data_IF_299033446168
#
_entry.id   IF_299033446168
#
_cell.length_a   1.000
_cell.length_b   1.000
_cell.length_c   1.000
_cell.angle_alpha   90.00
_cell.angle_beta   90.00
_cell.angle_gamma   90.00
#
_symmetry.space_group_name_H-M   'P 1'
#
loop_
_entity.id
_entity.type
_entity.pdbx_description
1 polymer ?
#
# COMPACT_ATOMS: atom_id res chain seq x y z
N UNK A 1 -52.78 3.11 17.07
CA UNK A 1 -52.63 3.62 18.60
C UNK A 1 -51.73 4.58 18.04
N UNK A 2 -52.24 6.32 18.29
CA UNK A 2 -51.58 7.30 17.99
C UNK A 2 -51.39 8.08 19.34
N UNK A 3 -50.55 8.30 19.80
CA UNK A 3 -50.07 8.84 20.81
C UNK A 3 -50.37 10.12 21.38
N UNK A 4 -50.88 10.60 21.80
CA UNK A 4 -51.03 11.86 22.28
C UNK A 4 -49.84 12.86 23.09
N UNK A 5 -49.01 13.42 23.12
CA UNK A 5 -48.40 14.11 23.94
C UNK A 5 -49.03 15.47 24.94
N UNK A 6 -49.46 15.45 25.64
CA UNK A 6 -49.71 16.47 26.98
C UNK A 6 -48.61 16.82 27.10
N UNK A 7 -48.84 18.66 27.20
CA UNK A 7 -47.68 19.42 28.00
C UNK A 7 -47.37 19.66 29.01
N UNK A 8 -46.36 19.39 29.76
CA UNK A 8 -46.27 19.57 31.35
C UNK A 8 -46.31 21.19 31.45
N UNK A 9 -47.52 21.32 32.02
CA UNK A 9 -47.23 23.26 32.24
C UNK A 9 -46.50 23.31 33.70
N UNK A 10 -45.55 23.77 33.75
CA UNK A 10 -44.42 24.52 34.84
C UNK A 10 -45.33 24.99 35.97
N UNK A 11 -45.54 23.93 36.88
CA UNK A 11 -45.74 24.29 38.42
C UNK A 11 -44.68 25.32 39.10
N UNK A 12 -44.37 26.62 38.99
CA UNK A 12 -43.55 27.54 39.78
C UNK A 12 -44.37 27.71 41.56
N UNK A 13 -43.65 26.86 42.05
CA UNK A 13 -44.01 27.08 43.23
C UNK A 13 -42.91 28.66 43.68
N UNK A 14 -43.35 29.50 44.04
CA UNK A 14 -43.01 31.06 44.34
C UNK A 14 -42.61 30.48 46.11
N UNK A 15 -41.90 29.92 46.80
CA UNK A 15 -41.54 30.46 47.89
C UNK A 15 -40.85 30.84 48.40
N UNK A 16 -40.96 32.08 49.05
CA UNK A 16 -39.98 33.03 49.19
C UNK A 16 -38.96 32.62 49.76
N UNK A 17 -37.99 32.22 50.09
CA UNK A 17 -36.89 32.50 51.06
C UNK A 17 -35.42 33.44 50.44
N UNK A 18 -35.94 34.46 51.52
CA UNK A 18 -35.13 36.05 51.30
C UNK A 18 -33.12 35.90 51.85
N UNK A 19 -33.42 34.50 51.99
CA UNK A 19 -32.37 34.34 52.84
C UNK A 19 -31.00 33.42 52.37
N UNK A 20 -31.37 32.82 50.88
CA UNK A 20 -30.60 31.70 50.63
C UNK A 20 -29.38 32.63 49.49
N UNK A 21 -30.03 34.00 48.84
CA UNK A 21 -29.12 34.14 48.31
C UNK A 21 -27.59 34.97 48.37
N UNK A 22 -27.67 35.53 49.74
CA UNK A 22 -26.21 35.47 50.67
C UNK A 22 -25.43 34.31 50.91
N UNK A 23 -26.21 33.05 50.55
CA UNK A 23 -25.33 32.03 51.01
C UNK A 23 -24.53 31.65 49.66
N UNK A 24 -25.08 31.72 48.45
CA UNK A 24 -25.37 31.73 46.95
C UNK A 24 -24.26 32.63 46.34
N UNK A 25 -23.84 33.28 46.46
CA UNK A 25 -23.16 34.57 46.47
C UNK A 25 -21.92 34.47 46.92
N UNK A 26 -21.87 33.92 48.23
CA UNK A 26 -20.49 33.95 49.23
C UNK A 26 -19.72 32.33 48.42
N UNK A 27 -20.56 31.17 48.13
CA UNK A 27 -20.57 29.95 47.16
C UNK A 27 -19.18 30.12 46.05
N UNK A 28 -20.46 31.10 45.31
CA UNK A 28 -19.75 31.40 43.72
C UNK A 28 -18.43 32.33 43.73
N UNK A 29 -18.19 33.19 44.78
CA UNK A 29 -17.23 33.93 45.22
C UNK A 29 -15.89 32.80 45.30
N UNK A 30 -16.02 32.10 46.15
CA UNK A 30 -15.12 31.30 46.45
C UNK A 30 -14.69 29.92 45.33
N UNK A 31 -15.90 29.58 44.68
CA UNK A 31 -15.52 28.84 43.50
C UNK A 31 -14.82 29.76 42.11
N UNK A 32 -15.14 31.08 42.26
CA UNK A 32 -14.35 31.94 41.07
C UNK A 32 -12.92 32.25 41.46
N UNK A 33 -12.65 32.17 43.08
CA UNK A 33 -11.25 32.03 43.59
C UNK A 33 -10.80 30.92 42.83
N UNK A 34 -11.01 30.04 43.33
CA UNK A 34 -10.57 28.35 42.82
C UNK A 34 -9.95 28.26 41.33
N UNK A 35 -11.31 28.73 40.77
CA UNK A 35 -10.82 28.47 39.18
C UNK A 35 -9.76 29.61 38.59
N UNK A 36 -9.98 30.84 39.53
CA UNK A 36 -9.14 31.70 38.77
C UNK A 36 -7.08 31.30 38.95
N UNK A 37 -7.38 30.63 40.44
CA UNK A 37 -5.98 30.04 41.10
C UNK A 37 -5.49 28.77 40.20
N UNK A 38 -6.36 28.05 39.65
CA UNK A 38 -6.54 26.41 38.66
C UNK A 38 -5.54 27.34 37.17
N UNK A 39 -5.93 28.45 36.63
CA UNK A 39 -5.75 28.98 35.53
C UNK A 39 -4.00 29.37 35.55
N UNK A 40 -3.62 30.21 36.72
CA UNK A 40 -2.57 30.57 36.90
C UNK A 40 -1.62 29.36 37.05
N UNK A 41 -1.73 28.64 37.85
CA UNK A 41 -1.25 27.21 37.74
C UNK A 41 -1.19 26.95 36.70
N UNK A 42 -2.17 26.47 35.82
CA UNK A 42 -1.90 25.89 34.09
C UNK A 42 -0.98 26.81 33.08
N UNK A 43 -1.05 27.88 33.18
CA UNK A 43 -0.49 29.05 32.84
C UNK A 43 1.03 28.80 33.13
N UNK A 44 1.43 28.40 34.64
CA UNK A 44 3.21 28.57 35.03
C UNK A 44 2.98 26.96 34.30
N UNK A 45 2.72 26.38 34.41
CA UNK A 45 2.74 24.75 33.85
C UNK A 45 2.99 24.58 32.35
N UNK A 46 1.90 25.57 31.39
CA UNK A 46 2.86 25.69 29.55
C UNK A 46 3.93 26.57 29.26
N UNK A 47 3.91 27.46 30.72
CA UNK A 47 5.18 28.45 30.09
C UNK A 47 6.26 27.53 30.51
N UNK A 48 6.40 26.57 31.56
CA UNK A 48 7.88 26.32 31.77
C UNK A 48 7.69 24.53 30.89
N UNK A 49 6.95 24.07 30.21
CA UNK A 49 6.84 23.23 29.15
C UNK A 49 7.43 23.96 27.97
N UNK A 50 7.11 25.01 28.22
CA UNK A 50 7.13 25.69 26.44
C UNK A 50 8.86 26.07 26.75
N UNK A 51 9.61 26.39 27.80
CA UNK A 51 10.88 26.75 28.01
C UNK A 51 11.80 25.49 28.33
N UNK A 52 10.99 24.34 28.36
CA UNK A 52 11.76 23.20 28.25
C UNK A 52 12.06 22.39 27.12
N UNK A 53 10.93 22.46 26.28
CA UNK A 53 10.81 21.89 24.98
C UNK A 53 11.90 23.43 23.55
N UNK A 54 11.94 24.80 24.63
CA UNK A 54 13.02 25.25 23.37
C UNK A 54 14.58 25.31 24.01
N UNK A 55 14.40 24.40 25.33
CA UNK A 55 15.94 24.01 25.37
C UNK A 55 16.33 23.35 24.73
N UNK A 56 15.09 22.01 24.46
CA UNK A 56 15.55 21.03 23.86
C UNK A 56 15.72 20.97 22.13
N UNK A 57 14.44 21.59 21.95
CA UNK A 57 14.73 22.10 20.59
C UNK A 57 16.56 22.27 20.38
N UNK A 58 16.88 23.51 21.34
CA UNK A 58 18.88 24.26 21.65
C UNK A 58 19.40 23.41 21.75
N UNK A 59 19.31 22.30 22.31
CA UNK A 59 20.38 21.32 22.59
C UNK A 59 20.19 19.99 21.85
N UNK A 60 19.04 20.11 20.83
CA UNK A 60 19.38 19.17 19.66
C UNK A 60 19.78 19.57 18.30
N UNK A 61 19.49 21.45 18.34
CA UNK A 61 20.29 21.91 17.26
C UNK A 61 21.66 22.05 16.89
N UNK A 62 22.66 22.02 18.55
CA UNK A 62 23.37 21.88 19.05
C UNK A 62 23.98 20.41 18.42
N UNK A 63 23.50 19.40 17.94
CA UNK A 63 24.25 18.12 17.10
C UNK A 63 23.93 18.75 15.66
N UNK A 64 25.11 19.48 15.20
CA UNK A 64 25.04 20.13 14.14
C UNK A 64 25.79 19.00 12.75
N UNK A 65 26.01 17.83 13.26
CA UNK A 65 26.07 16.63 12.31
C UNK A 65 24.50 16.16 12.21
N UNK A 66 24.36 16.27 11.07
CA UNK A 66 22.67 15.80 10.65
C UNK A 66 23.56 14.21 10.18
N UNK A 67 22.86 13.25 10.83
CA UNK A 67 23.48 11.81 10.71
C UNK A 67 23.53 11.45 9.06
N UNK A 68 24.62 11.01 8.75
CA UNK A 68 25.08 10.53 7.78
C UNK A 68 24.60 8.68 8.07
N UNK A 69 24.06 8.59 6.51
CA UNK A 69 24.05 7.28 6.38
C UNK A 69 25.18 6.15 5.98
N UNK A 70 26.05 5.60 6.52
CA UNK A 70 27.10 4.70 6.36
C UNK A 70 25.89 3.36 5.80
N UNK A 71 25.85 3.72 4.64
CA UNK A 71 25.65 2.10 4.13
C UNK A 71 26.96 1.21 3.24
N UNK A 72 26.70 0.02 4.15
CA UNK A 72 27.44 -0.84 3.28
C UNK A 72 26.56 -2.39 2.93
N UNK A 73 27.48 -2.79 2.18
CA UNK A 73 27.19 -4.03 1.70
C UNK A 73 27.56 -5.49 1.75
N UNK A 74 26.98 -6.49 2.53
CA UNK A 74 28.21 -7.40 2.94
C UNK A 74 27.30 -8.79 2.55
N UNK A 75 27.74 -9.67 1.77
CA UNK A 75 26.57 -10.75 1.26
C UNK A 75 25.82 -10.78 0.22
N UNK A 76 25.73 -9.63 -0.36
CA UNK A 76 24.49 -9.02 -1.23
C UNK A 76 23.42 -8.45 -0.14
N UNK A 77 23.50 -8.35 1.40
CA UNK A 77 22.25 -7.93 2.02
C UNK A 77 23.29 -6.13 1.86
N UNK A 78 21.88 -5.45 1.89
CA UNK A 78 22.40 -3.90 2.26
C UNK A 78 22.29 -3.73 3.87
N UNK A 79 23.04 -3.34 4.48
CA UNK A 79 22.85 -2.83 5.76
C UNK A 79 23.35 -1.93 6.24
N UNK A 80 23.04 -1.04 6.91
CA UNK A 80 22.93 0.12 7.54
C UNK A 80 24.12 0.28 9.13
N UNK A 81 25.48 0.78 8.74
CA UNK A 81 26.38 0.95 9.67
C UNK A 81 26.20 2.14 10.51
N UNK A 82 25.15 1.98 11.36
CA UNK A 82 24.78 2.96 11.96
C UNK A 82 25.19 2.84 13.44
N UNK A 83 25.46 4.22 14.15
CA UNK A 83 25.38 3.61 16.11
C UNK A 83 24.24 3.41 16.62
N UNK A 84 23.19 3.96 15.70
CA UNK A 84 21.90 4.09 16.00
C UNK A 84 21.51 2.89 17.02
N UNK A 85 21.70 3.95 18.84
CA UNK A 85 21.05 2.86 20.08
C UNK A 85 19.60 2.71 20.33
N UNK A 86 18.87 3.57 20.33
CA UNK A 86 17.14 3.63 19.76
C UNK A 86 16.53 4.49 19.49
N UNK A 87 15.31 4.11 19.13
CA UNK A 87 14.11 4.80 18.44
C UNK A 87 14.23 6.03 18.39
N UNK A 88 14.59 7.17 19.21
CA UNK A 88 14.48 8.49 19.19
C UNK A 88 15.57 8.94 17.85
N UNK A 89 17.10 8.13 18.20
CA UNK A 89 18.06 8.33 17.13
C UNK A 89 17.41 7.78 15.80
N UNK A 90 17.01 6.54 15.23
CA UNK A 90 16.31 6.65 14.28
C UNK A 90 15.17 7.39 13.85
N UNK A 91 14.23 8.10 14.59
CA UNK A 91 13.53 9.44 13.78
C UNK A 91 14.50 10.59 13.32
N UNK A 92 15.64 10.52 13.90
CA UNK A 92 16.67 11.46 13.55
C UNK A 92 17.10 11.21 12.01
N UNK A 93 17.67 9.98 11.70
CA UNK A 93 17.41 9.69 10.73
C UNK A 93 16.47 9.47 9.24
N UNK A 94 15.38 9.19 10.03
CA UNK A 94 14.02 9.59 9.08
C UNK A 94 14.26 10.93 8.01
N UNK A 95 14.62 11.95 8.43
CA UNK A 95 14.62 13.06 7.85
C UNK A 95 15.84 13.06 7.15
N UNK A 96 16.99 12.15 7.30
CA UNK A 96 17.88 12.34 6.45
C UNK A 96 17.52 11.24 5.74
N UNK A 97 16.80 10.17 5.68
CA UNK A 97 16.00 9.09 4.90
C UNK A 97 15.77 9.80 3.28
N UNK A 98 14.96 10.54 3.53
CA UNK A 98 14.57 11.59 2.36
C UNK A 98 15.56 12.22 1.68
N UNK A 99 17.11 12.85 2.33
CA UNK A 99 17.83 12.94 1.52
C UNK A 99 18.71 11.99 0.84
N UNK A 100 18.83 10.94 1.35
CA UNK A 100 19.95 9.69 1.02
C UNK A 100 19.36 8.68 0.07
N UNK A 101 18.54 8.27 0.51
CA UNK A 101 17.25 7.39 0.05
C UNK A 101 16.35 7.48 -1.13
N UNK A 102 15.87 8.56 -1.02
CA UNK A 102 15.11 9.23 -1.88
C UNK A 102 15.48 9.55 -2.96
N UNK A 103 14.91 9.16 -4.36
CA UNK A 103 15.37 9.56 -5.38
C UNK A 103 15.51 10.99 -5.87
N UNK A 104 15.07 11.47 -5.53
CA UNK A 104 14.75 13.26 -5.14
C UNK A 104 16.24 13.61 -4.65
N UNK A 105 17.02 13.41 -3.36
CA UNK A 105 18.23 13.91 -2.74
C UNK A 105 19.55 15.05 -3.73
N UNK A 106 19.28 14.28 -4.63
CA UNK A 106 20.21 15.81 -5.44
C UNK A 106 19.20 16.71 -6.25
N UNK A 107 17.97 16.33 -6.82
CA UNK A 107 16.93 16.95 -7.43
C UNK A 107 16.54 18.38 -6.66
N UNK A 108 16.11 17.83 -4.98
CA UNK A 108 15.82 18.89 -4.16
C UNK A 108 16.85 19.78 -3.51
N UNK A 109 17.80 19.10 -3.45
CA UNK A 109 19.23 19.85 -3.56
C UNK A 109 19.81 21.39 -4.03
N UNK A 110 19.66 20.76 -5.66
CA UNK A 110 19.56 21.90 -6.60
C UNK A 110 18.33 22.47 -6.86
N UNK A 111 17.23 22.04 -6.43
CA UNK A 111 16.41 22.82 -6.98
C UNK A 111 15.30 22.70 -5.90
N UNK A 112 14.25 24.00 -6.10
CA UNK A 112 12.92 24.22 -4.75
C UNK A 112 12.21 22.58 -5.44
N UNK A 113 11.93 21.76 -4.31
CA UNK A 113 10.85 20.81 -4.38
C UNK A 113 9.69 20.62 -4.80
N UNK A 114 9.11 22.17 -4.12
CA UNK A 114 8.02 22.43 -4.58
C UNK A 114 7.84 22.77 -6.06
N UNK A 115 8.27 22.53 -6.86
CA UNK A 115 8.35 23.30 -8.55
C UNK A 115 7.75 21.81 -8.61
N UNK A 116 8.24 20.84 -8.63
CA UNK A 116 8.46 19.24 -9.27
C UNK A 116 6.84 18.45 -8.69
N UNK A 117 6.50 19.36 -7.51
CA UNK A 117 5.42 17.85 -6.53
C UNK A 117 4.37 18.08 -7.42
N UNK A 118 3.73 19.02 -7.76
CA UNK A 118 2.39 18.81 -8.69
C UNK A 118 2.43 18.23 -9.87
N UNK A 119 3.94 18.18 -10.35
CA UNK A 119 4.39 17.43 -11.40
C UNK A 119 3.94 16.04 -11.31
N UNK A 120 4.72 15.71 -10.27
CA UNK A 120 5.02 14.03 -9.68
C UNK A 120 3.27 13.81 -8.96
N UNK A 121 2.41 14.51 -8.49
CA UNK A 121 1.02 14.10 -8.51
C UNK A 121 0.23 13.98 -9.28
N UNK A 122 0.66 15.06 -10.09
CA UNK A 122 0.02 14.91 -11.63
C UNK A 122 -0.05 12.78 -11.99
N UNK A 123 1.22 12.84 -12.77
CA UNK A 123 2.15 11.95 -12.85
C UNK A 123 1.55 10.34 -12.08
N UNK A 124 1.34 10.34 -10.41
CA UNK A 124 0.97 9.67 -9.71
C UNK A 124 -0.24 9.04 -10.18
N UNK A 125 -1.22 10.34 -10.04
CA UNK A 125 -2.98 9.94 -10.21
C UNK A 125 -2.90 9.25 -11.86
N UNK A 126 -2.01 9.66 -12.55
CA UNK A 126 -2.19 9.31 -14.47
C UNK A 126 -1.52 7.93 -14.37
N UNK A 127 -0.46 7.86 -13.67
CA UNK A 127 0.31 6.62 -14.14
C UNK A 127 0.53 5.39 -12.66
N UNK A 128 -0.19 5.50 -11.44
CA UNK A 128 0.23 4.52 -10.75
C UNK A 128 -1.49 4.37 -10.08
N UNK A 129 -2.32 5.91 -9.90
CA UNK A 129 -3.49 5.83 -8.85
C UNK A 129 -4.57 5.00 -9.95
N UNK A 130 -4.23 4.91 -11.13
CA UNK A 130 -5.37 3.99 -12.47
C UNK A 130 -5.09 2.28 -12.05
N UNK A 131 -4.35 2.36 -11.78
CA UNK A 131 -3.99 0.90 -11.36
C UNK A 131 -4.28 0.12 -10.18
N UNK A 132 -3.57 0.98 -9.26
CA UNK A 132 -3.60 0.73 -7.86
C UNK A 132 -4.87 1.84 -7.51
N UNK A 133 -5.72 2.11 -7.16
CA UNK A 133 -6.79 3.28 -6.91
C UNK A 133 -6.81 3.91 -5.25
N UNK A 134 -5.47 3.98 -4.66
CA UNK A 134 -5.49 4.32 -3.21
C UNK A 134 -5.79 5.31 -2.51
N UNK A 135 -5.58 6.57 -3.83
CA UNK A 135 -5.96 7.78 -3.35
C UNK A 135 -7.03 8.34 -4.21
N UNK A 136 -8.10 9.06 -3.58
CA UNK A 136 -9.27 9.65 -4.52
C UNK A 136 -8.54 11.04 -4.90
N UNK A 137 -8.62 11.09 -5.75
CA UNK A 137 -8.04 12.11 -6.21
C UNK A 137 -8.20 13.77 -6.22
N UNK A 138 -9.82 14.04 -6.26
CA UNK A 138 -10.59 15.34 -6.22
C UNK A 138 -10.52 15.16 -4.64
N UNK A 139 -10.84 14.60 -3.96
CA UNK A 139 -10.35 14.49 -2.23
C UNK A 139 -9.37 14.80 -2.07
N UNK A 140 -7.73 14.20 -2.68
CA UNK A 140 -6.81 14.62 -2.32
C UNK A 140 -6.23 15.96 -2.44
N UNK A 141 -6.47 16.59 -3.72
CA UNK A 141 -6.42 17.61 -4.47
C UNK A 141 -6.79 18.81 -3.51
N UNK A 142 -7.70 18.91 -3.00
CA UNK A 142 -8.61 19.51 -2.13
C UNK A 142 -7.84 19.58 -0.87
N UNK A 143 -7.54 18.37 -0.31
CA UNK A 143 -6.41 18.38 0.67
C UNK A 143 -5.54 19.45 0.80
N UNK A 144 -4.89 18.47 -0.42
CA UNK A 144 -3.07 19.10 -0.07
C UNK A 144 -3.29 21.02 -0.25
N UNK A 145 -4.25 20.93 -0.92
CA UNK A 145 -4.33 22.84 -0.94
C UNK A 145 -4.49 23.55 -0.01
N UNK A 146 -5.26 22.66 1.30
CA UNK A 146 -5.08 23.37 2.11
C UNK A 146 -3.47 22.86 3.54
N UNK A 147 -2.53 22.26 2.99
CA UNK A 147 -1.15 22.14 3.34
C UNK A 147 -0.30 23.37 4.00
N UNK A 148 0.38 24.16 4.18
CA UNK A 148 1.08 24.98 4.74
C UNK A 148 2.51 24.30 3.80
N UNK A 149 3.06 23.27 4.34
CA UNK A 149 4.12 22.88 3.79
C UNK A 149 3.23 21.55 3.28
N UNK A 150 3.78 21.20 2.13
CA UNK A 150 3.29 19.66 1.50
C UNK A 150 4.00 19.42 2.00
N UNK A 151 5.21 19.32 1.38
CA UNK A 151 6.86 18.14 1.68
C UNK A 151 6.32 17.77 3.22
N UNK A 152 5.53 18.18 4.14
CA UNK A 152 5.57 17.49 5.63
C UNK A 152 4.56 16.31 5.53
N UNK A 153 3.25 16.31 4.42
CA UNK A 153 2.63 15.69 4.19
C UNK A 153 3.07 14.36 3.73
N UNK A 154 2.68 13.19 4.59
CA UNK A 154 3.41 12.00 4.31
C UNK A 154 2.80 11.11 2.97
N UNK A 155 1.77 10.87 2.61
CA UNK A 155 1.10 10.66 1.61
C UNK A 155 1.69 11.52 0.41
N UNK A 156 1.77 12.85 0.50
CA UNK A 156 2.36 13.27 -0.49
C UNK A 156 3.80 13.26 -1.11
N UNK A 157 4.54 12.99 0.13
CA UNK A 157 5.71 12.13 -0.55
C UNK A 157 5.82 10.79 -0.88
N UNK A 158 4.96 9.86 -0.50
CA UNK A 158 4.37 8.72 -0.80
C UNK A 158 4.16 9.04 -2.48
N UNK A 159 3.18 9.66 -3.03
CA UNK A 159 2.75 9.61 -3.89
C UNK A 159 3.67 10.25 -4.98
N UNK A 160 4.92 11.09 -4.76
CA UNK A 160 6.20 11.82 -5.23
C UNK A 160 6.86 10.26 -5.36
N UNK A 161 6.95 9.41 -4.31
CA UNK A 161 8.27 8.73 -4.68
C UNK A 161 7.63 7.24 -5.40
N UNK A 162 6.59 7.13 -5.56
CA UNK A 162 5.80 5.98 -6.50
C UNK A 162 5.89 6.62 -7.48
N UNK A 163 5.57 7.96 -7.81
CA UNK A 163 5.50 8.29 -9.61
C UNK A 163 7.22 8.90 -9.82
N UNK A 164 8.47 8.69 -8.98
CA UNK A 164 9.66 8.63 -9.57
C UNK A 164 9.99 7.79 -10.31
N UNK A 165 9.59 6.68 -10.19
CA UNK A 165 10.42 5.32 -11.02
C UNK A 165 10.22 5.13 -12.14
N UNK A 166 8.88 6.21 -12.80
CA UNK A 166 8.67 6.15 -13.95
C UNK A 166 10.08 7.38 -14.84
N UNK A 167 10.51 8.37 -14.00
CA UNK A 167 11.48 8.75 -14.70
C UNK A 167 13.05 8.57 -14.88
N UNK A 168 13.40 7.88 -13.79
CA UNK A 168 14.87 7.95 -13.79
C UNK A 168 14.94 6.29 -13.69
N UNK A 169 15.43 5.11 -15.00
CA UNK A 169 15.58 3.68 -14.84
C UNK A 169 16.73 3.48 -14.27
N UNK A 170 17.58 4.14 -14.10
CA UNK A 170 18.79 3.87 -13.69
C UNK A 170 18.79 3.71 -12.45
N UNK A 171 17.59 4.04 -11.33
CA UNK A 171 17.82 3.94 -10.10
C UNK A 171 16.78 3.03 -9.37
N UNK A 172 16.10 1.86 -10.20
CA UNK A 172 15.35 1.21 -10.36
C UNK A 172 15.49 0.64 -8.52
N UNK A 173 16.36 0.15 -8.05
CA UNK A 173 17.00 -0.12 -6.52
C UNK A 173 16.55 0.43 -5.96
N UNK A 174 16.85 2.04 -5.60
CA UNK A 174 16.22 2.93 -4.75
C UNK A 174 14.81 3.12 -4.93
N UNK A 175 14.37 3.21 -5.98
CA UNK A 175 12.63 3.40 -6.41
C UNK A 175 11.81 1.53 -5.67
N UNK A 176 12.70 1.17 -6.03
CA UNK A 176 12.16 -0.47 -5.25
C UNK A 176 12.10 -0.33 -4.19
N UNK A 177 13.26 -0.23 -3.61
CA UNK A 177 13.30 -0.26 -1.98
C UNK A 177 12.38 1.02 -1.28
N UNK A 178 11.84 2.06 -2.17
CA UNK A 178 11.11 2.99 -1.83
C UNK A 178 9.96 2.45 -1.51
N UNK A 179 9.75 2.14 -2.61
CA UNK A 179 8.35 1.11 -2.38
C UNK A 179 7.86 -0.38 -1.33
N UNK A 180 9.30 -1.05 -1.60
CA UNK A 180 8.59 -2.16 -0.56
C UNK A 180 8.53 -1.60 0.77
N UNK A 181 9.77 -0.55 1.71
CA UNK A 181 9.93 -0.40 2.79
C UNK A 181 8.91 0.84 2.93
N UNK A 182 8.84 2.28 2.01
CA UNK A 182 7.69 3.17 2.60
C UNK A 182 6.11 3.01 2.11
N UNK A 183 6.48 2.03 0.79
CA UNK A 183 4.75 1.90 0.43
C UNK A 183 3.88 1.24 1.72
N UNK A 184 4.80 0.07 2.23
CA UNK A 184 3.36 -0.86 3.57
C UNK A 184 3.98 0.38 4.71
N UNK A 185 5.31 0.73 5.30
CA UNK A 185 4.97 1.38 5.98
C UNK A 185 3.80 3.06 6.44
N UNK A 186 4.04 3.73 5.22
CA UNK A 186 3.04 4.79 5.11
C UNK A 186 1.41 4.01 5.08
N UNK A 187 0.92 2.78 4.43
CA UNK A 187 -0.26 2.35 4.25
C UNK A 187 -0.70 1.90 5.45
N UNK A 188 0.63 1.68 6.66
CA UNK A 188 0.40 1.07 8.11
C UNK A 188 0.03 2.23 8.65
N UNK A 189 0.88 2.91 8.71
CA UNK A 189 1.10 4.16 9.80
C UNK A 189 0.60 4.85 9.94
N UNK A 190 -0.01 5.82 8.54
CA UNK A 190 -0.27 6.87 8.31
C UNK A 190 -1.92 7.79 8.91
N UNK A 191 -2.13 5.78 8.80
CA UNK A 191 -4.24 6.43 8.35
C UNK A 191 -4.73 5.93 9.88
N UNK A 192 -4.20 5.42 10.98
CA UNK A 192 -4.71 5.06 11.74
C UNK A 192 -5.12 6.27 12.97
N UNK A 193 -3.96 7.51 12.89
CA UNK A 193 -4.30 8.51 13.90
C UNK A 193 -4.89 9.99 12.83
N UNK A 194 -5.22 9.62 11.88
CA UNK A 194 -5.87 10.94 11.14
C UNK A 194 -7.53 10.36 10.83
N UNK A 195 -7.57 9.19 10.54
CA UNK A 195 -8.97 8.19 10.44
C UNK A 195 -9.68 9.18 11.14
N UNK A 196 -8.96 8.85 12.95
CA UNK A 196 -10.10 9.21 14.10
C UNK A 196 -10.63 10.78 13.99
N UNK A 197 -9.80 11.94 13.54
CA UNK A 197 -10.06 13.01 12.94
C UNK A 197 -11.31 13.40 12.34
N UNK A 198 -11.19 12.40 10.88
CA UNK A 198 -11.92 12.65 9.62
C UNK A 198 -13.13 11.77 10.65
N UNK A 199 -13.32 11.10 11.08
CA UNK A 199 -14.50 10.24 11.72
C UNK A 199 -15.80 10.68 11.97
N UNK A 200 -15.87 11.83 12.31
CA UNK A 200 -16.75 12.88 12.98
C UNK A 200 -17.55 13.55 11.57
N UNK A 201 -16.99 13.55 10.35
CA UNK A 201 -18.16 13.78 8.96
C UNK A 201 -18.96 12.92 8.75
N UNK A 202 -20.17 13.34 8.40
CA UNK A 202 -20.93 12.51 7.93
C UNK A 202 -21.56 12.59 6.38
N UNK A 203 -20.74 13.38 6.38
CA UNK A 203 -20.57 13.91 4.29
C UNK A 203 -19.88 13.17 3.50
N UNK A 204 -20.17 13.37 2.05
CA UNK A 204 -19.63 12.69 0.95
C UNK A 204 -18.16 13.05 1.42
N UNK A 205 -17.74 13.28 1.96
CA UNK A 205 -16.39 13.56 2.39
C UNK A 205 -15.59 12.09 2.96
N UNK A 206 -16.38 11.89 4.10
CA UNK A 206 -16.32 10.73 4.96
C UNK A 206 -16.10 9.37 4.36
N UNK A 207 -17.00 9.33 3.49
CA UNK A 207 -17.67 8.04 2.59
C UNK A 207 -16.16 7.99 2.11
N UNK A 208 -15.24 9.36 1.01
CA UNK A 208 -14.75 9.02 0.48
C UNK A 208 -13.08 8.39 1.18
N UNK A 209 -13.06 9.25 2.50
CA UNK A 209 -12.13 8.81 3.24
C UNK A 209 -12.18 6.92 3.41
N UNK A 210 -13.25 6.79 3.66
CA UNK A 210 -13.08 5.24 3.93
C UNK A 210 -13.13 4.62 3.23
N UNK A 211 -13.57 4.97 1.71
CA UNK A 211 -13.27 4.16 0.75
C UNK A 211 -11.99 4.15 0.35
N UNK A 212 -10.79 4.59 0.48
CA UNK A 212 -9.53 5.50 0.36
C UNK A 212 -9.20 4.47 1.13
N UNK A 213 -9.37 4.53 2.69
CA UNK A 213 -8.72 3.65 3.35
C UNK A 213 -8.41 2.46 3.34
N UNK A 214 -9.90 1.99 2.99
CA UNK A 214 -10.42 0.75 3.26
C UNK A 214 -9.41 0.22 1.39
N UNK A 215 -9.91 0.34 0.48
CA UNK A 215 -8.63 0.54 -0.62
C UNK A 215 -6.62 -0.04 -0.26
N UNK A 216 -6.84 1.08 0.53
CA UNK A 216 -5.20 1.00 0.86
C UNK A 216 -5.25 0.00 1.73
N UNK A 217 -5.81 -0.40 2.81
CA UNK A 217 -5.91 -1.26 3.91
C UNK A 217 -5.43 -2.72 3.02
N UNK A 218 -6.71 -2.92 2.24
CA UNK A 218 -6.76 -4.31 1.17
C UNK A 218 -5.43 -4.68 0.72
N UNK A 219 -4.66 -3.43 -0.02
CA UNK A 219 -3.80 -3.51 -1.13
C UNK A 219 -2.24 -3.73 -0.16
N UNK A 220 -2.16 -2.93 0.89
CA UNK A 220 -1.48 -3.17 2.01
C UNK A 220 -1.52 -4.40 2.40
N UNK A 221 -2.32 -5.20 2.79
CA UNK A 221 -2.28 -5.96 2.89
C UNK A 221 -1.86 -7.23 2.52
N UNK A 222 -2.34 -7.47 1.02
CA UNK A 222 -1.86 -7.99 -0.39
C UNK A 222 -0.76 -8.02 -0.59
N UNK A 223 -0.18 -7.10 -0.70
CA UNK A 223 1.69 -6.73 -1.20
C UNK A 223 2.27 -7.20 0.43
N UNK A 224 2.23 -7.33 1.80
CA UNK A 224 2.50 -7.98 2.87
C UNK A 224 2.54 -9.16 2.85
N UNK A 225 0.99 -9.86 2.66
CA UNK A 225 1.23 -11.16 2.40
C UNK A 225 2.29 -11.38 1.14
N UNK A 226 2.92 -11.10 0.08
CA UNK A 226 3.19 -11.44 -0.99
C UNK A 226 5.12 -11.33 -0.47
N UNK A 227 5.21 -10.49 0.21
CA UNK A 227 6.35 -9.73 1.25
C UNK A 227 6.95 -11.45 1.88
N UNK A 228 5.92 -11.45 2.76
CA UNK A 228 6.17 -12.29 3.91
C UNK A 228 6.11 -13.73 3.24
N UNK A 229 5.17 -14.33 2.00
CA UNK A 229 5.68 -15.29 1.47
C UNK A 229 7.34 -15.25 0.29
N UNK A 230 7.45 -14.12 -0.33
CA UNK A 230 8.99 -14.22 -0.95
C UNK A 230 10.08 -14.04 0.12
N UNK A 231 10.03 -13.30 0.85
CA UNK A 231 11.09 -13.29 1.44
C UNK A 231 11.52 -14.44 3.37
N UNK A 232 10.37 -14.68 3.76
CA UNK A 232 9.96 -15.15 4.98
C UNK A 232 9.64 -16.39 4.58
N UNK A 233 9.21 -16.82 3.66
CA UNK A 233 8.37 -18.28 3.09
C UNK A 233 7.34 -18.80 3.84
N UNK A 234 6.63 -18.00 3.89
CA UNK A 234 5.17 -17.68 5.07
C UNK A 234 4.30 -17.84 4.65
N UNK A 235 3.47 -18.84 4.52
CA UNK A 235 1.87 -18.76 3.64
C UNK A 235 0.95 -18.63 4.96
N UNK A 236 0.45 -18.64 5.84
CA UNK A 236 -0.14 -18.42 7.09
C UNK A 236 -0.45 -17.23 7.17
N UNK A 237 0.17 -15.91 6.63
CA UNK A 237 -0.23 -14.42 7.02
C UNK A 237 -1.28 -14.30 5.54
N UNK A 238 -1.72 -14.60 4.32
CA UNK A 238 -2.15 -14.43 3.33
C UNK A 238 -3.68 -14.60 3.86
N UNK A 239 -4.12 -13.42 4.62
CA UNK A 239 -5.61 -13.47 4.30
C UNK A 239 -6.67 -13.22 3.17
N UNK A 240 -7.17 -13.86 3.25
CA UNK A 240 -8.92 -13.64 2.74
C UNK A 240 -9.23 -12.73 2.77
N UNK A 241 -9.55 -12.03 1.31
CA UNK A 241 -10.41 -10.58 1.63
C UNK A 241 -12.54 -11.22 1.14
N UNK A 242 -13.33 -10.56 2.26
CA UNK A 242 -14.43 -10.51 1.89
C UNK A 242 -14.55 -9.60 1.83
N UNK A 243 -14.20 -8.19 2.08
CA UNK A 243 -14.85 -7.38 1.63
C UNK A 243 -14.80 -6.15 0.10
N UNK A 244 -15.84 -5.84 -0.58
CA UNK A 244 -16.21 -5.35 -1.65
C UNK A 244 -15.35 -3.65 -1.26
N UNK A 245 -14.49 -3.31 -2.68
CA UNK A 245 -13.94 -1.99 -2.52
C UNK A 245 -15.25 -1.33 -2.77
N UNK A 246 -15.35 -0.31 -2.23
CA UNK A 246 -16.19 0.59 -2.66
C UNK A 246 -15.83 1.51 -4.03
N UNK A 247 -16.83 1.71 -4.82
CA UNK A 247 -16.53 2.67 -5.88
C UNK A 247 -17.37 3.90 -6.01
N UNK A 248 -16.36 5.22 -5.69
CA UNK A 248 -17.38 6.23 -5.97
C UNK A 248 -17.81 7.01 -6.71
N UNK A 249 -18.77 7.99 -7.23
CA UNK A 249 -19.50 7.90 -8.29
C UNK A 249 -19.10 9.00 -9.05
N UNK A 250 -17.75 9.29 -8.73
CA UNK A 250 -16.62 10.52 -8.86
C UNK A 250 -15.22 9.86 -9.51
N UNK A 251 -15.14 8.83 -9.10
CA UNK A 251 -14.01 8.27 -9.37
C UNK A 251 -13.66 8.37 -11.29
N UNK A 252 -12.36 8.35 -11.93
CA UNK A 252 -12.01 8.18 -12.97
C UNK A 252 -12.61 6.52 -13.71
N UNK A 253 -13.53 6.80 -15.27
CA UNK A 253 -13.61 5.57 -15.39
C UNK A 253 -12.64 4.22 -15.58
N UNK A 254 -11.27 4.45 -15.89
CA UNK A 254 -10.48 3.36 -15.50
C UNK A 254 -10.72 2.99 -14.24
N UNK A 255 -10.10 4.09 -13.10
CA UNK A 255 -10.40 3.49 -11.56
C UNK A 255 -11.67 2.67 -11.17
N UNK A 256 -13.19 3.15 -11.96
CA UNK A 256 -13.85 2.46 -11.76
C UNK A 256 -13.89 0.46 -11.76
N UNK A 257 -13.63 0.66 -13.27
CA UNK A 257 -13.45 -0.25 -13.77
C UNK A 257 -12.55 -1.45 -13.26
N UNK A 258 -11.17 -1.11 -12.57
CA UNK A 258 -10.37 -1.62 -11.77
C UNK A 258 -11.07 -2.04 -10.74
N UNK A 259 -11.30 -1.55 -10.01
CA UNK A 259 -12.45 -1.57 -8.69
C UNK A 259 -13.50 -2.72 -8.75
N UNK A 260 -14.18 -2.27 -9.99
CA UNK A 260 -15.20 -3.33 -10.34
C UNK A 260 -14.72 -4.70 -10.39
N UNK A 261 -13.51 -5.04 -11.52
CA UNK A 261 -12.57 -6.14 -11.63
C UNK A 261 -12.37 -7.09 -10.18
N UNK A 262 -11.45 -5.91 -8.95
CA UNK A 262 -10.99 -6.29 -8.03
C UNK A 262 -12.30 -7.08 -7.38
N UNK A 263 -13.47 -6.33 -7.36
CA UNK A 263 -14.74 -6.99 -7.00
C UNK A 263 -14.95 -7.75 -7.16
N UNK A 264 -14.98 -8.42 -8.15
CA UNK A 264 -15.10 -9.75 -9.19
C UNK A 264 -14.21 -10.50 -8.57
N UNK A 265 -12.17 -10.45 -8.51
CA UNK A 265 -11.60 -11.10 -7.60
C UNK A 265 -11.78 -11.84 -6.58
N UNK A 266 -12.29 -10.51 -5.96
CA UNK A 266 -12.65 -11.02 -4.47
C UNK A 266 -13.90 -12.08 -4.35
N UNK A 267 -14.45 -11.82 -5.05
CA UNK A 267 -15.82 -13.25 -5.05
C UNK A 267 -15.10 -14.89 -5.48
N UNK A 268 -14.03 -14.55 -5.96
CA UNK A 268 -13.20 -16.30 -6.29
C UNK A 268 -12.38 -16.19 -5.59
N UNK A 269 -11.71 -15.34 -4.83
CA UNK A 269 -10.69 -15.40 -3.95
C UNK A 269 -11.69 -15.94 -2.49
N UNK A 270 -12.58 -15.60 -2.20
CA UNK A 270 -13.55 -15.70 -0.50
C UNK A 270 -14.07 -16.98 -0.95
N UNK A 271 -13.83 -17.76 -2.14
CA UNK A 271 -14.68 -18.75 -2.14
C UNK A 271 -13.34 -19.93 -1.32
N UNK A 272 -14.42 -20.66 -0.55
CA UNK A 272 -13.13 -21.77 0.27
C UNK A 272 -12.55 -22.70 -0.39
N UNK A 273 -12.81 -22.97 -1.38
CA UNK A 273 -12.20 -24.27 -2.70
C UNK A 273 -10.65 -23.46 -3.10
N UNK A 274 -11.23 -21.74 -3.41
CA UNK A 274 -10.21 -21.35 -3.72
C UNK A 274 -8.89 -21.39 -3.18
N UNK A 275 -9.75 -20.75 -2.09
CA UNK A 275 -8.66 -20.26 -0.80
C UNK A 275 -7.85 -21.88 -0.33
N UNK A 276 -8.46 -23.01 -0.31
CA UNK A 276 -7.80 -24.18 0.16
C UNK A 276 -6.76 -24.74 -1.15
N UNK A 277 -7.12 -24.25 -2.34
CA UNK A 277 -6.49 -24.57 -3.63
C UNK A 277 -5.37 -23.67 -3.18
N UNK A 278 -5.29 -22.32 -2.76
CA UNK A 278 -4.13 -21.21 -2.86
C UNK A 278 -3.51 -21.41 -2.25
N UNK A 279 -4.21 -21.56 -0.66
CA UNK A 279 -3.14 -21.91 0.59
C UNK A 279 -2.00 -23.77 -0.09
N UNK A 280 -2.83 -24.87 -0.56
CA UNK A 280 -1.67 -25.93 -0.46
C UNK A 280 -0.78 -25.22 -1.90
N UNK A 281 -1.55 -24.46 -3.15
CA UNK A 281 -0.53 -24.12 -3.69
C UNK A 281 0.83 -23.18 -2.96
N UNK A 282 0.73 -22.71 -2.02
CA UNK A 282 1.97 -21.99 -1.37
C UNK A 282 2.43 -22.80 -0.90
N UNK A 283 1.72 -23.80 -0.14
CA UNK A 283 3.06 -24.29 0.66
C UNK A 283 3.38 -25.34 -0.02
N UNK A 284 3.05 -25.93 -1.62
CA UNK A 284 3.75 -26.93 -2.46
C UNK A 284 5.23 -25.91 -2.56
N UNK A 285 5.22 -24.37 -3.12
CA UNK A 285 6.25 -23.66 -3.58
C UNK A 285 7.10 -23.73 -2.44
N UNK A 286 7.18 -24.07 -1.49
CA UNK A 286 8.10 -24.05 -0.66
C UNK A 286 8.71 -24.98 0.15
N UNK A 287 8.17 -25.98 -1.21
CA UNK A 287 8.97 -27.16 -0.84
C UNK A 287 7.91 -28.18 0.11
N UNK A 288 7.18 -28.28 0.63
CA UNK A 288 5.85 -28.57 1.04
C UNK A 288 4.90 -29.48 0.27
N UNK A 289 4.33 -30.30 1.16
CA UNK A 289 3.40 -31.44 0.40
C UNK A 289 2.02 -30.83 0.18
N UNK A 290 1.01 -30.59 -0.58
CA UNK A 290 -0.23 -30.61 -0.64
C UNK A 290 -0.85 -31.77 -0.67
N UNK A 291 -2.14 -31.76 0.07
CA UNK A 291 -2.96 -32.54 -0.07
C UNK A 291 -4.51 -31.77 -0.49
N UNK A 292 -4.39 -31.53 -2.28
CA UNK A 292 -5.19 -31.74 -2.67
C UNK A 292 -5.57 -33.26 -3.30
N UNK A 293 -6.80 -33.03 -3.30
CA UNK A 293 -7.69 -34.42 -3.60
C UNK A 293 -7.63 -33.99 -5.00
N UNK A 294 -7.84 -34.63 -5.94
CA UNK A 294 -8.60 -35.14 -7.51
C UNK A 294 -10.22 -34.28 -7.85
N UNK A 295 -10.85 -34.29 -6.27
CA UNK A 295 -11.96 -33.83 -6.23
C UNK A 295 -12.10 -32.37 -5.89
N UNK A 296 -10.83 -31.67 -5.12
CA UNK A 296 -11.34 -30.31 -4.83
C UNK A 296 -10.14 -29.31 -5.94
N UNK A 297 -9.52 -30.38 -6.88
CA UNK A 297 -9.17 -29.91 -8.37
C UNK A 297 -9.84 -29.65 -9.27
N UNK A 298 -10.92 -30.77 -9.46
CA UNK A 298 -12.16 -30.89 -10.20
C UNK A 298 -13.35 -29.35 -9.84
N UNK A 299 -12.90 -29.51 -8.50
CA UNK A 299 -13.93 -28.37 -8.01
C UNK A 299 -14.00 -27.04 -8.01
N UNK A 300 -12.40 -26.81 -7.89
CA UNK A 300 -12.01 -25.69 -8.40
C UNK A 300 -11.46 -25.15 -9.83
N UNK A 301 -11.62 -26.04 -10.45
CA UNK A 301 -11.83 -25.85 -12.08
C UNK A 301 -13.29 -25.55 -12.60
N UNK A 302 -14.64 -25.94 -12.14
CA UNK A 302 -15.74 -25.56 -12.11
C UNK A 302 -16.33 -24.44 -11.47
N UNK A 303 -15.70 -24.07 -10.34
CA UNK A 303 -15.76 -22.53 -10.12
C UNK A 303 -15.02 -21.76 -10.56
N UNK A 304 -14.14 -21.54 -11.24
CA UNK A 304 -13.55 -20.93 -11.92
C UNK A 304 -14.25 -20.75 -13.40
N UNK A 305 -14.23 -21.64 -13.98
CA UNK A 305 -15.55 -21.71 -14.59
C UNK A 305 -16.73 -20.57 -14.96
N UNK A 306 -17.48 -21.29 -13.45
CA UNK A 306 -18.76 -20.14 -13.50
C UNK A 306 -18.68 -19.03 -13.25
N UNK A 307 -17.31 -18.41 -12.13
CA UNK A 307 -17.10 -17.17 -12.02
C UNK A 307 -16.61 -16.78 -13.52
N UNK A 308 -15.55 -17.54 -14.32
CA UNK A 308 -15.28 -16.49 -15.80
C UNK A 308 -16.56 -16.11 -16.55
N UNK A 309 -17.59 -17.13 -16.42
CA UNK A 309 -18.46 -16.95 -17.47
C UNK A 309 -19.61 -16.17 -16.60
N UNK A 310 -19.21 -15.59 -14.96
CA UNK A 310 -20.24 -14.76 -14.43
C UNK A 310 -19.74 -13.23 -15.05
N UNK A 311 -18.05 -12.93 -15.47
CA UNK A 311 -17.74 -11.52 -15.83
C UNK A 311 -18.52 -11.14 -16.71
N UNK A 312 -18.42 -9.83 -17.14
CA UNK A 312 -18.56 -8.96 -17.98
C UNK A 312 -17.62 -9.60 -19.15
N UNK A 313 -18.57 -9.37 -20.51
CA UNK A 313 -17.64 -9.39 -21.74
C UNK A 313 -16.34 -8.72 -22.02
N UNK A 314 -16.33 -7.46 -21.25
CA UNK A 314 -15.46 -6.09 -21.20
C UNK A 314 -14.22 -6.71 -20.61
N UNK A 315 -14.15 -7.53 -19.87
CA UNK A 315 -13.17 -8.28 -19.03
C UNK A 315 -12.54 -9.43 -19.29
N UNK A 316 -13.40 -10.10 -20.68
CA UNK A 316 -12.99 -11.20 -20.84
C UNK A 316 -12.13 -10.91 -22.20
N UNK A 317 -10.97 -11.49 -22.72
CA UNK A 317 -10.38 -11.90 -23.42
C UNK A 317 -10.19 -13.21 -24.53
N UNK A 318 -10.80 -14.12 -23.85
CA UNK A 318 -11.42 -15.39 -24.38
C UNK A 318 -12.66 -15.42 -24.28
N UNK A 319 -13.18 -16.90 -24.81
CA UNK A 319 -14.49 -17.78 -24.66
C UNK A 319 -14.00 -18.33 -23.19
N UNK A 320 -13.69 -19.30 -22.26
CA UNK A 320 -13.11 -19.41 -21.73
C UNK A 320 -11.62 -19.50 -20.74
N UNK A 321 -11.67 -19.48 -19.55
CA UNK A 321 -10.44 -18.99 -18.83
C UNK A 321 -9.07 -19.69 -19.45
N UNK A 322 -9.42 -20.37 -19.55
CA UNK A 322 -8.59 -21.88 -20.16
C UNK A 322 -7.98 -21.16 -22.11
N UNK A 323 -8.53 -20.31 -22.64
CA UNK A 323 -8.71 -20.24 -23.94
C UNK A 323 -7.56 -18.95 -24.30
N UNK A 324 -7.41 -18.30 -23.85
CA UNK A 324 -6.66 -17.39 -23.52
C UNK A 324 -5.03 -17.50 -24.13
N UNK A 325 -4.59 -17.21 -25.42
CA UNK A 325 -3.42 -17.81 -26.15
C UNK A 325 -2.47 -16.68 -26.58
N UNK A 326 -1.09 -16.61 -26.92
CA UNK A 326 -0.27 -15.45 -27.10
C UNK A 326 -0.50 -14.67 -28.16
N UNK A 327 -1.64 -14.91 -29.11
CA UNK A 327 -1.68 -14.30 -30.01
C UNK A 327 -3.40 -13.46 -29.44
N UNK A 328 -4.12 -13.91 -28.99
CA UNK A 328 -5.17 -13.13 -28.26
C UNK A 328 -4.43 -12.14 -27.34
N UNK A 329 -3.28 -12.40 -26.42
CA UNK A 329 -2.70 -11.17 -25.94
C UNK A 329 -1.98 -10.34 -26.62
N UNK A 330 -1.01 -10.83 -27.70
CA UNK A 330 -0.91 -9.51 -28.33
C UNK A 330 -1.59 -8.80 -28.90
N UNK A 331 -2.19 -9.73 -29.46
CA UNK A 331 -3.79 -8.29 -30.53
C UNK A 331 -4.46 -8.08 -29.54
N UNK A 332 -4.68 -7.89 -27.94
CA UNK A 332 -5.19 -7.39 -27.24
C UNK A 332 -5.08 -5.60 -26.85
N UNK A 333 -5.49 -5.12 -27.20
CA UNK A 333 -4.82 -3.34 -26.87
C UNK A 333 -5.83 -2.79 -25.70
N UNK A 334 -6.63 -3.75 -25.04
CA UNK A 334 -7.95 -3.21 -24.09
C UNK A 334 -6.83 -4.20 -23.04
N UNK A 335 -6.54 -2.75 -21.93
CA UNK A 335 -6.38 -2.81 -20.38
C UNK A 335 -6.83 -3.17 -19.78
N UNK A 336 -8.19 -3.99 -19.75
CA UNK A 336 -9.02 -4.38 -18.77
C UNK A 336 -8.52 -5.66 -18.93
N UNK A 337 -8.98 -6.01 -19.99
CA UNK A 337 -8.53 -7.33 -20.37
C UNK A 337 -7.82 -8.10 -20.30
N UNK A 338 -6.60 -7.15 -20.48
CA UNK A 338 -4.69 -8.08 -20.04
C UNK A 338 -4.97 -7.80 -19.02
N UNK A 339 -5.24 -7.14 -18.25
CA UNK A 339 -5.20 -6.68 -16.45
C UNK A 339 -5.89 -8.28 -15.65
N UNK A 340 -7.14 -8.46 -16.22
CA UNK A 340 -8.14 -9.97 -15.97
C UNK A 340 -7.31 -11.04 -16.79
N UNK A 341 -6.98 -11.05 -17.78
CA UNK A 341 -5.83 -12.02 -18.14
C UNK A 341 -4.67 -12.35 -17.46
N UNK A 342 -3.98 -11.45 -17.11
CA UNK A 342 -2.97 -11.42 -16.12
C UNK A 342 -3.15 -12.39 -14.38
N UNK A 343 -4.18 -11.92 -14.42
CA UNK A 343 -4.55 -12.16 -12.65
C UNK A 343 -5.21 -13.46 -12.80
N UNK A 344 -5.69 -14.15 -14.21
CA UNK A 344 -6.40 -15.17 -14.25
C UNK A 344 -5.30 -16.55 -14.56
N UNK A 345 -3.98 -15.70 -15.48
CA UNK A 345 -2.75 -16.87 -15.71
C UNK A 345 -2.41 -16.82 -14.57
N UNK A 346 -2.26 -15.90 -13.90
CA UNK A 346 -1.61 -15.99 -12.36
C UNK A 346 -2.24 -17.26 -11.30
N UNK A 347 -3.55 -17.13 -11.96
CA UNK A 347 -4.34 -18.45 -10.93
C UNK A 347 -4.08 -19.95 -11.26
N UNK A 348 -3.96 -19.76 -12.97
CA UNK A 348 -3.92 -21.01 -13.98
C UNK A 348 -2.50 -21.30 -14.07
N UNK A 349 -1.29 -20.81 -14.06
CA UNK A 349 0.17 -21.17 -14.55
C UNK A 349 0.67 -21.66 -12.89
N UNK A 350 0.43 -21.56 -11.58
CA UNK A 350 0.35 -22.38 -10.99
C UNK A 350 0.83 -23.51 -10.86
N UNK A 351 -0.26 -24.16 -12.11
CA UNK A 351 0.12 -25.44 -11.96
C UNK A 351 1.23 -25.59 -13.06
N UNK A 352 1.06 -25.09 -13.60
CA UNK A 352 3.01 -25.00 -15.02
C UNK A 352 3.72 -24.73 -14.07
N UNK A 353 4.35 -24.21 -13.45
CA UNK A 353 5.47 -24.24 -12.21
C UNK A 353 5.34 -25.29 -11.37
N UNK A 354 4.22 -25.87 -10.87
CA UNK A 354 4.13 -26.94 -10.23
C UNK A 354 4.64 -28.16 -10.99
N UNK A 355 4.39 -28.57 -12.60
CA UNK A 355 4.44 -29.21 -13.59
C UNK A 355 6.03 -29.51 -13.64
N UNK A 356 6.60 -28.22 -13.87
CA UNK A 356 8.31 -27.78 -13.91
C UNK A 356 9.19 -27.76 -12.94
N UNK A 357 8.75 -27.68 -11.42
CA UNK A 357 9.00 -28.41 -10.22
C UNK A 357 8.69 -29.26 -9.97
N UNK A 358 8.07 -30.37 -10.16
CA UNK A 358 7.69 -31.85 -10.39
C UNK A 358 8.95 -32.42 -11.04
N UNK A 359 9.10 -31.86 -12.32
CA UNK A 359 10.95 -32.21 -13.43
C UNK A 359 11.59 -32.13 -13.35
N UNK A 360 12.28 -30.67 -11.91
CA UNK A 360 13.34 -30.37 -11.33
C UNK A 360 13.51 -31.28 -10.38
N UNK A 361 12.60 -31.78 -9.82
CA UNK A 361 12.78 -33.05 -8.88
C UNK A 361 12.89 -34.35 -9.34
N UNK A 362 14.48 -34.14 -10.26
CA UNK A 362 15.20 -35.82 -10.53
C UNK A 362 15.36 -36.55 -8.98
N UNK A 363 14.92 -38.09 -9.21
CA UNK A 363 15.95 -38.80 -8.11
C UNK A 363 16.72 -38.88 -7.50
N UNK A 364 17.64 -37.99 -8.34
CA UNK A 364 19.12 -38.57 -8.55
C UNK A 364 20.06 -37.07 -7.74
N UNK A 365 19.11 -36.59 -6.80
CA UNK A 365 19.85 -35.35 -5.95
C UNK A 365 19.84 -35.70 -4.79
N UNK A 366 20.18 -37.11 -4.14
CA UNK A 366 20.99 -37.31 -3.44
C UNK A 366 22.44 -36.98 -3.09
N UNK A 367 22.70 -35.85 -2.53
CA UNK A 367 24.24 -35.44 -2.98
C UNK A 367 24.61 -35.28 -0.93
N UNK A 368 25.51 -36.59 -0.58
CA UNK A 368 26.16 -36.75 0.13
C UNK A 368 26.65 -35.44 0.60
N UNK A 369 26.75 -35.35 1.67
CA UNK A 369 27.42 -33.67 1.97
C UNK A 369 29.04 -34.25 2.40
N UNK A 370 29.54 -34.35 1.42
CA UNK A 370 31.31 -34.25 1.77
C UNK A 370 31.97 -34.17 0.26
N UNK A 371 32.04 -32.69 -0.22
CA UNK A 371 33.22 -32.56 -0.85
C UNK A 371 33.23 -31.09 -1.27
N UNK A 372 33.77 -30.07 -0.40
CA UNK A 372 33.76 -28.80 -0.94
C UNK A 372 35.10 -28.52 -1.70
N UNK A 373 35.61 -28.34 -2.34
CA UNK A 373 37.14 -27.98 -3.26
C UNK A 373 37.07 -27.82 -4.99
N UNK A 374 36.72 -26.22 -4.75
CA UNK A 374 37.27 -25.51 -5.99
C UNK A 374 37.14 -26.41 -7.64
N UNK A 375 36.78 -25.25 -8.22
CA UNK A 375 36.95 -24.39 -9.15
C UNK A 375 36.75 -23.62 -10.00
N UNK A 376 37.63 -22.34 -10.63
CA UNK A 376 37.21 -21.19 -11.33
C UNK A 376 36.57 -21.62 -13.00
N UNK A 377 35.78 -20.16 -13.14
CA UNK A 377 35.44 -19.82 -14.62
C UNK A 377 34.96 -19.95 -15.68
N UNK A 378 33.88 -19.56 -16.22
CA UNK A 378 34.02 -19.06 -17.77
C UNK A 378 33.05 -18.35 -17.66
N UNK A 379 33.19 -17.02 -18.28
CA UNK A 379 32.16 -15.38 -18.85
C UNK A 379 32.42 -15.88 -20.35
N UNK A 380 31.43 -15.89 -21.48
CA UNK A 380 31.30 -15.77 -22.25
C UNK A 380 30.34 -15.93 -23.07
N UNK A 381 28.72 -15.39 -23.68
CA UNK A 381 28.79 -15.11 -25.37
C UNK A 381 27.99 -13.82 -24.88
N UNK A 382 28.03 -12.21 -25.37
CA UNK A 382 27.29 -11.50 -25.74
C UNK A 382 26.78 -11.66 -27.25
N UNK A 383 25.56 -12.23 -27.44
CA UNK A 383 25.14 -11.33 -28.66
C UNK A 383 23.60 -11.57 -28.79
N UNK A 384 22.91 -10.03 -28.83
CA UNK A 384 21.88 -9.31 -29.28
C UNK A 384 20.86 -8.87 -27.91
N UNK A 385 21.50 -8.10 -26.70
CA UNK A 385 20.63 -7.10 -25.77
C UNK A 385 20.16 -6.29 -26.65
N UNK A 386 18.86 -6.31 -27.13
CA UNK A 386 17.85 -5.15 -27.48
C UNK A 386 18.02 -4.60 -26.25
N UNK A 387 18.59 -2.95 -27.01
CA UNK A 387 18.35 -2.28 -25.31
C UNK A 387 16.83 -2.27 -24.72
N UNK A 388 16.71 -1.86 -24.15
CA UNK A 388 15.61 -2.27 -23.01
C UNK A 388 14.97 -0.43 -23.16
N UNK A 389 15.61 0.70 -23.77
CA UNK A 389 15.06 1.42 -24.35
C UNK A 389 14.93 1.39 -25.32
N UNK A 390 14.96 0.60 -26.66
CA UNK A 390 14.54 0.48 -28.15
C UNK A 390 12.97 -0.17 -27.78
N UNK A 391 12.76 -1.08 -26.54
CA UNK A 391 11.55 -1.66 -26.41
C UNK A 391 10.49 -0.71 -26.04
N UNK A 392 11.16 0.18 -25.27
CA UNK A 392 9.76 0.79 -24.60
C UNK A 392 9.15 2.34 -25.40
N UNK A 393 10.47 2.48 -26.25
CA UNK A 393 10.13 3.82 -27.64
C UNK A 393 8.65 3.94 -27.55
N UNK A 394 8.04 3.17 -28.05
CA UNK A 394 6.72 3.34 -28.91
C UNK A 394 5.78 3.09 -27.45
N UNK A 395 6.08 2.83 -26.75
CA UNK A 395 4.30 2.65 -25.58
C UNK A 395 4.39 3.31 -24.68
N UNK A 396 2.82 3.56 -24.65
CA UNK A 396 2.38 5.54 -24.42
C UNK A 396 2.85 5.45 -22.92
N UNK A 397 2.99 4.12 -21.99
CA UNK A 397 3.41 4.26 -20.09
C UNK A 397 4.39 3.00 -19.98
N UNK A 398 5.59 3.33 -19.51
CA UNK A 398 6.38 2.44 -18.78
C UNK A 398 5.51 1.19 -17.71
N UNK A 399 4.49 1.83 -17.41
CA UNK A 399 3.65 0.36 -16.21
C UNK A 399 2.79 -0.67 -17.54
N UNK A 400 1.69 0.40 -18.33
CA UNK A 400 1.42 -0.62 -19.17
C UNK A 400 2.28 -1.67 -20.17
N UNK A 401 3.98 -1.26 -20.64
CA UNK A 401 4.84 -2.02 -20.90
C UNK A 401 5.10 -3.07 -19.77
N UNK A 402 5.16 -2.79 -18.71
CA UNK A 402 5.89 -3.62 -17.34
C UNK A 402 4.38 -4.85 -17.25
N UNK A 403 3.21 -4.53 -17.21
CA UNK A 403 2.36 -5.26 -17.25
C UNK A 403 2.00 -6.22 -18.76
N UNK A 404 2.49 -5.48 -19.81
CA UNK A 404 2.60 -6.56 -21.15
C UNK A 404 3.55 -7.42 -20.95
N UNK A 405 4.74 -6.77 -20.46
CA UNK A 405 5.96 -7.93 -20.67
C UNK A 405 6.05 -8.70 -19.34
N UNK A 406 5.12 -8.65 -18.42
CA UNK A 406 4.84 -9.29 -17.09
C UNK A 406 3.85 -10.75 -18.02
N UNK A 407 2.99 -10.20 -18.38
CA UNK A 407 1.83 -10.93 -19.22
C UNK A 407 2.35 -11.90 -20.70
N UNK A 408 3.78 -10.99 -21.25
CA UNK A 408 4.16 -11.64 -22.54
C UNK A 408 5.51 -12.26 -21.79
N UNK A 409 6.23 -12.81 -21.08
CA UNK A 409 7.04 -13.31 -20.08
C UNK A 409 6.12 -14.77 -19.26
N UNK A 410 4.89 -14.73 -18.98
CA UNK A 410 4.39 -15.42 -18.46
C UNK A 410 3.34 -16.38 -20.00
N UNK A 411 3.53 -15.69 -21.22
CA UNK A 411 3.02 -16.29 -22.46
C UNK A 411 4.38 -17.23 -23.53
N UNK A 412 5.49 -16.65 -23.26
CA UNK A 412 6.51 -17.23 -23.78
C UNK A 412 6.74 -18.60 -23.39
N UNK A 413 6.51 -18.50 -21.97
CA UNK A 413 6.78 -20.17 -21.29
C UNK A 413 5.44 -20.97 -21.69
N UNK A 414 4.60 -20.35 -22.54
CA UNK A 414 3.58 -21.31 -23.31
C UNK A 414 3.75 -21.97 -24.42
N UNK A 415 4.95 -21.40 -25.21
CA UNK A 415 4.87 -21.96 -26.76
C UNK A 415 6.24 -22.77 -26.46
N UNK A 416 6.97 -23.26 -25.44
CA UNK A 416 8.27 -24.16 -25.17
C UNK A 416 7.75 -25.20 -24.56
N UNK A 417 6.62 -25.47 -24.46
CA UNK A 417 5.96 -26.78 -24.14
C UNK A 417 5.82 -27.59 -24.98
#
# INVERSE_FOLDING_TARGET
MKRKCVPQSPSFNYSSSFDEEEEEEEINEKRYFEIHQTIEQLENEMRKLEIDLNKEKSANALIKNEPVWHIRFENGHMMLDSEIKDFQELLLYGSSFIRYLSPFGYTFQTSSPSVYLDRLIDRYFYCYNNFIPLVHEKSYRKYIETLEDKLQDPVTLAMCASANIFDEPERYLESLMVVNILQPFMMTTLRFNDSKKWANLTDHTTRTLYASIHRSSVVAKTIMGIIDLVMDNRTDRFETFNEYLDILPDDPPFTKSVLEMFNYIVIIESHHITELVYKQSRELVLEGKAQLTLEDIACYESILMDWWHSLPDYFKISKGPFDCTKELIEACTDTQKLLMCLYVHGLVRIKEFMEEFKKSISPDHHVLTSSLHSSSLSLTTSELAVSAHDVYQNYPLPFEAFIFDMVNSSVMDINEV
#
